data_IF_011577831333
#
_entry.id   IF_011577831333
#
_cell.length_a   1.000
_cell.length_b   1.000
_cell.length_c   1.000
_cell.angle_alpha   90.00
_cell.angle_beta   90.00
_cell.angle_gamma   90.00
#
_symmetry.space_group_name_H-M   'P 1'
#
loop_
_entity.id
_entity.type
_entity.pdbx_description
1 polymer ?
#
# COMPACT_ATOMS: atom_id res chain seq x y z
N UNK A 1 -14.68 -14.13 17.46
CA UNK A 1 -13.72 -13.03 17.30
C UNK A 1 -13.11 -14.05 16.23
N UNK A 2 -13.82 -13.80 14.81
CA UNK A 2 -12.80 -14.61 13.56
C UNK A 2 -11.43 -14.25 13.61
N UNK A 3 -10.43 -15.08 14.12
CA UNK A 3 -8.90 -14.90 13.66
C UNK A 3 -8.34 -14.28 12.22
N UNK A 4 -8.10 -13.47 11.58
CA UNK A 4 -7.70 -13.19 10.50
C UNK A 4 -6.60 -13.85 10.40
N UNK A 5 -6.36 -14.74 9.40
CA UNK A 5 -4.83 -15.63 8.61
C UNK A 5 -4.29 -14.08 8.95
N UNK A 6 -2.92 -13.84 9.52
CA UNK A 6 -2.21 -13.48 9.00
C UNK A 6 -1.01 -13.93 8.52
N UNK A 7 -0.62 -13.01 7.53
CA UNK A 7 0.39 -13.65 6.41
C UNK A 7 1.93 -12.86 7.19
N UNK A 8 2.50 -13.66 7.39
CA UNK A 8 3.78 -13.58 7.87
C UNK A 8 4.93 -13.37 6.75
N UNK A 9 5.94 -12.45 6.34
CA UNK A 9 6.72 -12.46 5.43
C UNK A 9 8.36 -12.94 6.12
N UNK A 10 8.89 -13.64 5.26
CA UNK A 10 10.04 -14.06 5.90
C UNK A 10 10.81 -13.13 6.56
N UNK A 11 11.61 -13.15 7.96
CA UNK A 11 12.37 -12.29 8.84
C UNK A 11 13.82 -12.14 7.74
N UNK A 12 13.87 -12.53 7.29
CA UNK A 12 15.76 -12.11 6.14
C UNK A 12 15.27 -10.90 5.35
N UNK A 13 14.02 -10.84 4.95
CA UNK A 13 14.10 -9.43 4.34
C UNK A 13 13.40 -8.06 4.65
N UNK A 14 13.95 -7.43 4.16
CA UNK A 14 13.71 -5.96 4.58
C UNK A 14 12.33 -5.62 5.06
N UNK A 15 11.15 -5.95 5.67
CA UNK A 15 9.86 -5.76 5.39
C UNK A 15 9.38 -4.02 6.18
N UNK A 16 8.33 -3.75 5.31
CA UNK A 16 7.24 -2.89 5.63
C UNK A 16 6.23 -3.43 6.34
N UNK A 17 5.42 -2.93 8.00
CA UNK A 17 4.94 -2.64 8.84
C UNK A 17 3.80 -1.48 9.18
N UNK A 18 2.95 -2.27 9.41
CA UNK A 18 1.92 -0.99 9.92
C UNK A 18 2.56 -0.49 11.00
N UNK A 19 2.34 0.77 11.44
CA UNK A 19 2.97 2.12 12.75
C UNK A 19 1.79 1.43 14.15
N UNK A 20 0.68 1.37 13.42
CA UNK A 20 -0.51 1.03 14.26
C UNK A 20 -0.31 -0.52 15.25
N UNK A 21 -0.38 -1.39 14.32
CA UNK A 21 -0.51 -3.16 15.00
C UNK A 21 0.77 -3.57 14.54
N UNK A 22 1.12 -3.29 14.02
CA UNK A 22 2.77 -4.08 13.35
C UNK A 22 2.32 -5.29 12.47
N UNK A 23 1.28 -4.96 11.87
CA UNK A 23 1.35 -6.35 10.67
C UNK A 23 1.57 -5.84 9.60
N UNK A 24 2.59 -6.55 9.04
CA UNK A 24 3.39 -6.83 7.95
C UNK A 24 2.65 -6.36 6.58
N UNK A 25 2.75 -5.43 5.84
CA UNK A 25 2.38 -5.10 5.03
C UNK A 25 2.95 -5.28 3.26
N UNK A 26 4.07 -4.77 3.56
CA UNK A 26 4.85 -5.10 2.23
C UNK A 26 6.32 -5.79 2.20
N UNK A 27 6.62 -6.52 1.08
CA UNK A 27 8.43 -6.61 1.34
C UNK A 27 9.31 -5.69 0.65
N UNK A 28 10.29 -4.78 0.68
CA UNK A 28 10.88 -4.54 0.14
C UNK A 28 11.38 -4.48 -1.18
N UNK A 29 10.89 -5.93 -1.87
CA UNK A 29 11.70 -6.54 -3.36
C UNK A 29 10.23 -6.39 -3.78
N UNK A 30 9.09 -6.01 -3.47
CA UNK A 30 8.00 -5.25 -4.09
C UNK A 30 7.97 -4.15 -4.09
N UNK A 31 8.67 -3.30 -3.40
CA UNK A 31 8.48 -1.63 -4.03
C UNK A 31 9.06 -1.62 -5.28
N UNK A 32 8.20 -0.61 -5.78
CA UNK A 32 8.42 -0.16 -7.15
C UNK A 32 9.48 0.97 -7.31
N UNK A 33 8.35 2.16 -6.27
CA UNK A 33 9.08 3.58 -6.58
C UNK A 33 9.13 4.33 -4.91
N UNK A 34 9.86 5.30 -5.06
CA UNK A 34 9.44 5.77 -3.38
C UNK A 34 8.79 7.35 -3.80
N UNK A 35 8.43 7.97 -5.49
CA UNK A 35 8.40 9.17 -5.64
C UNK A 35 7.12 9.58 -5.39
N UNK A 36 6.62 8.53 -4.94
CA UNK A 36 4.83 9.17 -4.77
C UNK A 36 4.52 9.95 -3.53
N UNK A 37 3.83 10.52 -3.44
CA UNK A 37 2.59 11.67 -2.32
C UNK A 37 1.25 11.11 -2.34
N UNK A 38 0.98 10.93 -1.28
CA UNK A 38 -0.41 11.34 -0.62
C UNK A 38 -0.73 12.45 0.35
N UNK A 39 -2.09 12.21 0.68
CA UNK A 39 -2.43 13.39 1.40
C UNK A 39 -1.95 13.39 2.82
N UNK A 40 -1.46 12.61 3.27
CA UNK A 40 -0.57 12.64 4.85
C UNK A 40 1.14 13.18 4.11
N UNK A 41 1.37 13.16 2.74
CA UNK A 41 3.00 13.10 2.55
C UNK A 41 3.56 12.20 1.65
N UNK A 42 4.90 11.89 2.10
CA UNK A 42 5.77 10.90 0.98
C UNK A 42 4.77 9.55 1.03
N UNK A 43 3.97 8.69 0.13
CA UNK A 43 4.15 7.70 -0.18
C UNK A 43 4.87 6.52 -1.14
N UNK A 44 4.73 5.46 -1.11
CA UNK A 44 5.72 4.34 -1.80
C UNK A 44 4.58 3.54 -2.53
N UNK A 45 4.50 3.35 -3.79
CA UNK A 45 4.09 2.04 -4.83
C UNK A 45 4.90 1.10 -4.51
N UNK A 46 4.10 -0.01 -4.53
CA UNK A 46 4.22 -1.08 -4.31
C UNK A 46 3.56 -2.28 -5.57
N UNK A 47 4.18 -3.55 -5.90
CA UNK A 47 3.60 -4.53 -6.98
C UNK A 47 3.12 -4.82 -5.94
N UNK A 48 3.36 -5.50 -4.93
CA UNK A 48 1.81 -6.69 -4.05
C UNK A 48 2.20 -5.94 -2.28
N UNK A 49 0.89 -6.59 -2.01
CA UNK A 49 0.61 -6.04 -0.36
C UNK A 49 0.20 -7.35 0.72
N UNK A 50 0.53 -7.25 1.86
CA UNK A 50 -0.17 -8.69 2.44
C UNK A 50 -1.02 -7.64 3.64
N UNK A 51 -1.97 -8.41 4.50
CA UNK A 51 -2.99 -8.18 5.37
C UNK A 51 -3.34 -7.05 5.36
N UNK A 52 -3.74 -6.58 3.94
CA UNK A 52 -4.16 -5.33 3.53
C UNK A 52 -5.98 -5.57 3.11
N UNK A 53 -6.88 -5.19 2.88
CA UNK A 53 -8.18 -5.17 2.49
C UNK A 53 -8.47 -3.31 1.40
N UNK A 54 -8.93 -3.56 0.44
CA UNK A 54 -9.27 -2.99 -0.12
C UNK A 54 -10.98 -2.45 0.10
N UNK A 55 -11.47 -1.55 0.36
CA UNK A 55 -12.30 -0.81 0.01
C UNK A 55 -13.47 -0.51 -1.66
N UNK A 56 -14.42 -0.21 -1.73
CA UNK A 56 -15.06 -0.23 -3.17
C UNK A 56 -13.95 0.45 -4.02
N UNK A 57 -14.21 0.37 -5.52
CA UNK A 57 -13.39 1.26 -6.62
C UNK A 57 -14.20 2.29 -6.23
N UNK A 58 -13.32 4.01 -6.48
CA UNK A 58 -14.28 5.47 -6.68
C UNK A 58 -12.91 6.18 -7.80
N UNK A 59 -13.75 6.91 -8.77
CA UNK A 59 -13.21 7.31 -9.55
C UNK A 59 -12.62 9.16 -8.78
N UNK A 60 -11.05 9.37 -8.99
CA UNK A 60 -10.47 9.97 -8.33
C UNK A 60 -9.66 11.37 -9.03
N UNK A 61 -9.57 12.47 -9.55
CA UNK A 61 -8.37 12.95 -10.16
C UNK A 61 -7.50 13.03 -9.60
N UNK A 62 -6.44 12.63 -9.60
CA UNK A 62 -5.18 12.72 -8.89
C UNK A 62 -4.06 13.37 -9.93
N UNK A 63 -3.03 13.94 -9.30
CA UNK A 63 -1.84 14.96 -10.07
C UNK A 63 -1.91 14.60 -11.53
N UNK A 64 -1.96 13.40 -12.02
CA UNK A 64 -1.22 12.53 -13.41
C UNK A 64 -3.02 12.06 -13.87
N UNK A 65 -3.78 12.74 -13.51
CA UNK A 65 -4.92 12.77 -14.26
C UNK A 65 -6.18 11.71 -13.44
N UNK A 66 -7.42 11.12 -14.67
CA UNK A 66 -8.89 10.70 -13.66
C UNK A 66 -8.05 8.93 -13.57
N UNK A 67 -8.35 8.93 -12.00
CA UNK A 67 -8.27 7.14 -12.24
C UNK A 67 -9.45 6.31 -11.55
N UNK A 68 -9.66 5.07 -11.39
CA UNK A 68 -10.20 4.49 -10.70
C UNK A 68 -9.48 3.99 -9.71
N UNK A 69 -10.08 4.38 -8.07
CA UNK A 69 -8.71 3.68 -7.12
C UNK A 69 -10.05 3.11 -5.98
N UNK A 70 -9.26 2.58 -5.15
CA UNK A 70 -9.86 1.74 -4.02
C UNK A 70 -8.89 1.98 -2.74
N UNK A 71 -9.72 2.61 -1.72
CA UNK A 71 -9.46 2.55 -0.31
C UNK A 71 -8.62 1.52 0.09
N UNK A 72 -7.21 1.36 0.35
CA UNK A 72 -6.74 0.10 1.36
C UNK A 72 -6.39 0.32 3.11
N UNK A 73 -6.89 -0.36 3.50
CA UNK A 73 -6.79 -0.40 5.41
C UNK A 73 -6.07 -1.97 5.61
N UNK A 74 -5.45 -1.40 6.60
CA UNK A 74 -5.41 -2.72 7.70
C UNK A 74 -6.08 -4.09 7.89
N UNK A 75 -5.83 -4.88 7.65
CA UNK A 75 -7.05 -6.20 7.89
C UNK A 75 -6.88 -6.08 9.06
N UNK A 76 -5.73 -5.77 10.15
CA UNK A 76 -5.58 -6.41 11.59
C UNK A 76 -6.27 -5.13 12.25
N UNK A 77 -5.81 -3.65 12.25
CA UNK A 77 -6.62 -2.44 12.76
C UNK A 77 -6.95 -1.70 12.29
N UNK A 78 -7.64 -1.50 11.17
CA UNK A 78 -8.87 -1.35 10.43
C UNK A 78 -8.18 0.26 9.71
N UNK A 79 -6.69 0.52 10.10
CA UNK A 79 -6.52 1.77 9.99
C UNK A 79 -6.32 1.82 8.32
N UNK A 80 -6.97 2.89 7.34
CA UNK A 80 -6.18 3.19 5.98
C UNK A 80 -5.00 3.75 5.96
N UNK A 81 -4.84 3.00 5.07
CA UNK A 81 -2.69 2.88 4.62
C UNK A 81 -2.67 4.11 3.17
N UNK A 82 -3.69 4.14 2.76
CA UNK A 82 -3.26 4.37 1.41
C UNK A 82 -4.19 4.06 0.24
N UNK A 83 -3.91 3.51 -1.09
CA UNK A 83 -4.87 3.11 -2.01
C UNK A 83 -4.21 2.03 -2.87
N UNK A 84 -5.10 1.60 -3.88
CA UNK A 84 -4.84 1.21 -5.08
C UNK A 84 -5.57 1.19 -6.11
N UNK A 85 -4.90 1.26 -7.42
CA UNK A 85 -5.36 1.57 -8.51
C UNK A 85 -6.18 0.56 -9.56
N UNK A 86 -7.17 0.62 -9.68
CA UNK A 86 -7.97 -0.07 -10.23
C UNK A 86 -7.98 -0.18 -11.52
N UNK A 87 -8.06 1.24 -12.05
CA UNK A 87 -8.15 1.95 -13.49
C UNK A 87 -7.25 3.25 -13.53
N UNK A 88 -6.37 3.18 -14.93
CA UNK A 88 -5.89 4.38 -15.40
C UNK A 88 -7.12 4.38 -16.46
N UNK A 89 -7.07 5.92 -16.82
CA UNK A 89 -7.78 6.42 -17.99
C UNK A 89 -6.65 6.47 -18.90
N UNK A 90 -5.79 7.58 -18.39
CA UNK A 90 -4.17 7.57 -19.66
C UNK A 90 -3.62 6.50 -19.74
N UNK A 91 -3.32 5.87 -20.73
CA UNK A 91 -2.04 4.70 -21.14
C UNK A 91 -1.06 5.01 -20.83
N UNK A 92 -0.17 6.03 -20.42
CA UNK A 92 0.99 7.07 -19.50
C UNK A 92 0.99 6.13 -18.09
N UNK A 93 0.16 6.27 -17.58
CA UNK A 93 -0.62 5.62 -16.18
C UNK A 93 -0.88 4.13 -15.90
N UNK A 94 -0.92 3.41 -17.05
CA UNK A 94 -1.61 1.87 -17.32
C UNK A 94 -0.53 0.68 -16.17
N UNK A 95 1.02 1.75 -16.16
CA UNK A 95 1.69 0.68 -15.30
C UNK A 95 1.00 0.96 -13.86
N UNK A 96 0.64 1.96 -13.14
CA UNK A 96 -0.26 2.00 -12.01
C UNK A 96 -1.47 1.38 -11.70
N UNK A 97 -1.56 0.65 -12.69
CA UNK A 97 -3.12 -0.53 -12.57
C UNK A 97 -2.68 -2.18 -11.77
N UNK A 98 -3.15 -2.53 -10.14
CA UNK A 98 -3.59 -3.47 -9.49
C UNK A 98 -2.30 -3.12 -8.84
N UNK A 99 -1.54 -1.97 -8.67
CA UNK A 99 -0.37 -1.77 -7.90
C UNK A 99 -0.70 -0.61 -6.87
N UNK A 100 -0.43 -0.92 -5.55
CA UNK A 100 -0.81 0.27 -3.81
C UNK A 100 0.17 0.62 -3.83
N UNK A 101 -0.64 2.15 -3.42
CA UNK A 101 -0.08 3.29 -2.50
C UNK A 101 -0.33 2.98 -0.96
N UNK A 102 0.94 2.80 -0.56
CA UNK A 102 1.08 3.24 0.65
C UNK A 102 1.71 4.43 1.35
N UNK A 103 1.29 5.26 2.33
CA UNK A 103 1.52 6.74 2.82
C UNK A 103 2.52 6.29 3.95
N UNK A 104 3.34 7.01 4.26
CA UNK A 104 4.46 6.31 5.44
C UNK A 104 4.53 7.16 6.81
N UNK A 105 3.40 7.93 6.84
CA UNK A 105 2.73 7.81 8.10
C UNK A 105 1.90 6.88 8.70
N UNK A 106 1.76 5.87 7.55
CA UNK A 106 1.19 4.69 8.51
C UNK A 106 1.65 3.01 8.13
N UNK A 107 3.19 3.43 7.80
CA UNK A 107 4.21 2.18 7.69
C UNK A 107 5.28 2.62 8.36
N UNK A 108 6.40 1.34 8.57
CA UNK A 108 7.30 1.57 9.19
C UNK A 108 8.46 0.44 8.89
N UNK A 109 9.81 0.83 8.78
CA UNK A 109 10.45 -0.23 8.58
C UNK A 109 11.57 -1.21 9.58
N UNK A 110 10.84 -2.51 9.04
CA UNK A 110 11.87 -3.32 10.19
C UNK A 110 12.34 -4.48 9.46
N UNK A 111 13.71 -4.45 10.60
CA UNK A 111 14.42 -5.61 10.24
C UNK A 111 15.58 -5.26 9.12
N UNK A 112 16.62 -4.36 9.83
CA UNK A 112 17.80 -4.48 9.23
C UNK A 112 18.49 -2.98 7.82
N UNK A 113 17.96 -2.07 8.00
CA UNK A 113 18.02 -1.38 6.78
C UNK A 113 18.97 -0.42 7.39
N UNK A 114 20.49 -1.05 6.85
CA UNK A 114 21.83 -0.59 7.00
C UNK A 114 21.91 -0.49 5.27
#
# INVERSE_FOLDING_TARGET
>A
MVKTFQAYLPSCHRTYSCIHCRAHLANHDELISKSFQGSQGRAYLFNSVVNVGCGPAEERILLTGLHAVADIYCECCKTTLGWKYEHAFESSQKYKEGKFIIELAHMIKENGWE
#
